data_IF_198653278158
#
_entry.id   IF_198653278158
#
_cell.length_a   1.000
_cell.length_b   1.000
_cell.length_c   1.000
_cell.angle_alpha   90.00
_cell.angle_beta   90.00
_cell.angle_gamma   90.00
#
_symmetry.space_group_name_H-M   'P 1'
#
loop_
_entity.id
_entity.type
_entity.pdbx_description
1 polymer ?
#
# COMPACT_ATOMS: atom_id res chain seq x y z
N UNK A 1 -45.41 -79.43 -11.95
CA UNK A 1 -44.48 -81.06 -11.94
C UNK A 1 -43.79 -80.75 -11.07
N UNK A 2 -43.34 -82.02 -10.45
CA UNK A 2 -42.17 -82.61 -9.97
C UNK A 2 -41.27 -81.54 -9.26
N UNK A 3 -41.14 -81.62 -7.94
CA UNK A 3 -40.33 -82.15 -7.02
C UNK A 3 -38.75 -82.48 -7.05
N UNK A 4 -37.70 -82.55 -6.41
CA UNK A 4 -37.73 -82.77 -4.92
C UNK A 4 -36.41 -82.69 -4.63
N UNK A 5 -36.29 -82.08 -3.54
CA UNK A 5 -35.56 -82.85 -2.07
C UNK A 5 -34.22 -83.08 -1.64
N UNK A 6 -33.91 -82.42 -0.48
CA UNK A 6 -33.21 -83.30 0.24
C UNK A 6 -31.78 -83.77 -0.06
N UNK A 7 -31.01 -83.59 1.05
CA UNK A 7 -30.58 -83.93 2.19
C UNK A 7 -29.17 -83.07 3.05
N UNK A 8 -29.41 -83.86 4.34
CA UNK A 8 -28.24 -83.29 4.88
C UNK A 8 -27.31 -84.11 5.17
N UNK A 9 -27.09 -83.32 6.15
CA UNK A 9 -25.31 -84.02 7.09
C UNK A 9 -24.15 -84.05 6.64
N UNK A 10 -22.84 -83.52 7.40
CA UNK A 10 -22.11 -84.24 8.25
C UNK A 10 -21.07 -82.96 8.22
N UNK A 11 -21.14 -82.74 9.52
CA UNK A 11 -19.93 -82.86 10.76
C UNK A 11 -18.84 -82.53 10.78
N UNK A 12 -18.37 -81.67 11.43
CA UNK A 12 -17.05 -81.45 12.76
C UNK A 12 -15.90 -81.29 11.97
N UNK A 13 -14.98 -80.21 12.17
CA UNK A 13 -14.24 -80.34 13.36
C UNK A 13 -13.53 -79.28 13.56
N UNK A 14 -13.60 -78.50 14.48
CA UNK A 14 -12.11 -77.75 15.51
C UNK A 14 -11.57 -76.81 14.65
N UNK A 15 -10.61 -75.45 15.33
CA UNK A 15 -10.01 -74.19 15.09
C UNK A 15 -10.51 -73.24 15.74
N UNK A 16 -10.56 -72.98 17.06
CA UNK A 16 -10.23 -71.83 17.64
C UNK A 16 -9.15 -70.82 17.19
N UNK A 17 -9.67 -69.49 17.08
CA UNK A 17 -8.67 -68.68 17.17
C UNK A 17 -10.02 -67.44 17.39
N UNK A 18 -9.52 -67.08 18.89
CA UNK A 18 -9.87 -65.42 19.61
C UNK A 18 -9.15 -64.56 18.58
N UNK A 19 -10.00 -63.37 17.82
CA UNK A 19 -9.53 -62.41 17.10
C UNK A 19 -9.99 -61.63 18.42
N UNK A 20 -8.81 -60.98 19.09
CA UNK A 20 -9.57 -59.50 19.86
C UNK A 20 -9.68 -58.45 18.81
N UNK A 21 -10.61 -57.91 18.59
CA UNK A 21 -11.11 -56.70 17.94
C UNK A 21 -10.53 -55.82 18.84
N UNK A 22 -9.18 -55.32 18.56
CA UNK A 22 -8.55 -53.90 18.74
C UNK A 22 -9.44 -52.59 18.21
N UNK A 23 -10.05 -52.61 19.17
CA UNK A 23 -10.64 -50.88 18.92
C UNK A 23 -9.50 -49.44 19.41
N UNK A 24 -8.93 -49.29 17.77
CA UNK A 24 -7.89 -48.49 17.95
C UNK A 24 -8.96 -47.06 17.91
N UNK A 25 -8.87 -45.94 18.79
CA UNK A 25 -9.22 -44.71 18.75
C UNK A 25 -8.99 -43.81 18.03
N UNK A 26 -10.05 -43.63 17.31
CA UNK A 26 -9.79 -42.80 15.93
C UNK A 26 -9.32 -41.58 16.75
N UNK A 27 -8.12 -41.20 16.39
CA UNK A 27 -7.15 -39.97 16.33
C UNK A 27 -7.82 -38.87 16.04
N UNK A 28 -8.43 -38.00 16.36
CA UNK A 28 -8.82 -36.78 15.23
C UNK A 28 -7.41 -36.03 15.06
N UNK A 29 -7.92 -35.97 14.01
CA UNK A 29 -6.32 -34.96 13.17
C UNK A 29 -7.15 -34.12 13.49
N UNK A 30 -6.70 -33.27 14.55
CA UNK A 30 -6.67 -31.55 14.40
C UNK A 30 -5.72 -31.15 13.52
N UNK A 31 -6.54 -30.95 12.70
CA UNK A 31 -5.92 -29.66 11.20
C UNK A 31 -5.08 -28.67 11.84
N UNK A 32 -3.81 -28.38 11.66
CA UNK A 32 -2.97 -27.89 11.80
C UNK A 32 -3.34 -26.52 11.20
N UNK A 33 -3.44 -25.68 12.00
CA UNK A 33 -3.69 -24.14 11.66
C UNK A 33 -3.08 -24.14 9.75
N UNK A 34 -2.92 -23.97 8.84
CA UNK A 34 -2.71 -23.89 7.78
C UNK A 34 -1.54 -22.38 7.67
N UNK A 35 -0.76 -23.36 7.66
CA UNK A 35 0.51 -22.36 8.01
C UNK A 35 1.02 -22.27 6.49
N UNK A 36 0.72 -22.37 5.57
CA UNK A 36 0.34 -21.62 4.10
C UNK A 36 0.14 -20.38 4.17
N UNK A 37 -1.06 -19.74 4.80
CA UNK A 37 -1.52 -18.43 4.51
C UNK A 37 0.09 -17.24 4.91
N UNK A 38 0.96 -17.55 5.31
CA UNK A 38 2.04 -16.33 5.84
C UNK A 38 3.07 -16.00 4.56
N UNK A 39 2.84 -17.02 3.47
CA UNK A 39 3.56 -16.62 2.19
C UNK A 39 3.29 -14.94 1.99
N UNK A 40 4.66 -14.26 2.08
CA UNK A 40 4.62 -12.97 1.67
C UNK A 40 4.19 -12.71 -0.05
N UNK A 41 2.81 -11.96 0.62
CA UNK A 41 1.80 -11.33 -0.46
C UNK A 41 3.00 -10.69 -1.51
N UNK A 42 2.77 -10.97 -3.04
CA UNK A 42 3.85 -10.18 -3.83
C UNK A 42 3.43 -8.58 -3.77
N UNK A 43 4.39 -7.97 -4.18
CA UNK A 43 4.09 -6.19 -4.17
C UNK A 43 3.43 -6.29 -5.51
N UNK A 44 2.34 -5.62 -5.23
CA UNK A 44 2.06 -5.40 -6.62
C UNK A 44 2.41 -4.35 -7.72
N UNK A 45 2.06 -5.54 -8.67
CA UNK A 45 2.46 -5.30 -10.15
C UNK A 45 2.26 -4.15 -11.08
N UNK A 46 3.17 -3.27 -11.27
CA UNK A 46 2.60 -2.01 -12.17
C UNK A 46 1.89 -2.30 -13.79
N UNK A 47 1.04 -1.56 -14.35
CA UNK A 47 0.70 -1.60 -15.75
C UNK A 47 2.28 -1.35 -16.58
N UNK A 48 2.74 -2.88 -17.53
CA UNK A 48 3.62 -2.32 -18.11
C UNK A 48 4.97 -2.76 -16.99
N UNK A 49 4.72 -3.82 -16.04
CA UNK A 49 5.52 -4.83 -15.49
C UNK A 49 6.47 -3.57 -14.69
N UNK A 50 7.20 -4.81 -13.23
CA UNK A 50 7.70 -4.19 -12.27
C UNK A 50 7.00 -3.85 -11.04
N UNK A 51 7.23 -3.94 -9.85
CA UNK A 51 6.73 -3.77 -8.83
C UNK A 51 7.14 -2.18 -8.06
N UNK A 52 6.20 -1.95 -7.05
CA UNK A 52 6.91 -0.86 -6.12
C UNK A 52 6.57 -1.39 -4.90
N UNK A 53 7.96 -1.19 -3.82
CA UNK A 53 7.45 -1.33 -2.34
C UNK A 53 6.51 -0.88 -1.78
N UNK A 54 5.69 -1.49 -0.68
CA UNK A 54 4.51 -1.21 -0.25
C UNK A 54 4.25 0.05 0.52
N UNK A 55 5.74 0.75 1.22
CA UNK A 55 6.05 2.02 1.46
C UNK A 55 6.79 2.72 0.84
N UNK A 56 6.42 4.15 0.26
CA UNK A 56 6.95 5.19 -0.24
C UNK A 56 7.04 6.69 0.73
N UNK A 57 8.19 7.17 0.23
CA UNK A 57 8.11 8.59 1.07
C UNK A 57 7.11 9.77 0.80
N UNK A 58 6.50 10.37 1.24
CA UNK A 58 5.88 11.69 1.13
C UNK A 58 6.37 13.10 1.71
N UNK A 59 6.13 13.91 1.35
CA UNK A 59 7.65 15.00 1.45
C UNK A 59 6.41 16.06 2.08
N UNK A 60 5.23 16.19 2.01
CA UNK A 60 4.67 17.18 2.03
C UNK A 60 4.83 17.73 3.54
N UNK A 61 5.02 19.39 3.77
CA UNK A 61 5.56 19.81 5.08
C UNK A 61 7.19 19.33 5.78
N UNK A 62 7.37 17.64 5.99
CA UNK A 62 8.34 17.43 6.23
C UNK A 62 9.46 17.77 4.82
N UNK A 63 9.33 18.14 4.27
CA UNK A 63 10.94 19.13 3.22
C UNK A 63 10.65 20.13 3.01
N UNK A 64 9.85 20.47 3.26
CA UNK A 64 9.30 22.77 3.32
C UNK A 64 10.24 23.09 4.01
N UNK A 65 11.42 22.68 4.12
CA UNK A 65 12.44 23.37 5.35
C UNK A 65 13.56 24.55 4.54
N UNK A 66 12.92 24.92 3.18
CA UNK A 66 13.78 26.49 2.58
C UNK A 66 15.14 26.36 2.12
N UNK A 67 15.80 27.36 2.91
CA UNK A 67 17.59 26.94 3.09
C UNK A 67 18.08 26.58 3.70
N UNK A 68 17.58 26.18 5.17
CA UNK A 68 18.06 25.83 5.89
C UNK A 68 19.07 24.62 5.78
N UNK A 69 20.08 25.02 6.02
CA UNK A 69 21.20 23.61 5.46
C UNK A 69 21.44 22.65 6.22
N UNK A 70 21.18 22.73 7.37
CA UNK A 70 20.76 21.51 8.69
C UNK A 70 19.41 20.81 8.66
N UNK A 71 18.76 21.44 8.25
CA UNK A 71 17.19 20.57 7.98
C UNK A 71 17.26 19.95 6.50
N UNK A 72 17.80 20.59 5.30
CA UNK A 72 18.24 20.15 4.15
C UNK A 72 18.90 18.99 3.98
N UNK A 73 20.05 18.69 5.23
CA UNK A 73 20.68 17.55 5.41
C UNK A 73 20.00 16.57 6.30
N UNK A 74 19.28 16.70 7.11
CA UNK A 74 18.57 16.04 7.72
C UNK A 74 17.65 15.29 6.71
N UNK A 75 16.60 16.07 5.91
CA UNK A 75 16.20 15.36 4.60
C UNK A 75 16.70 14.88 3.90
N UNK A 76 18.05 14.63 3.51
CA UNK A 76 18.80 14.09 2.69
C UNK A 76 19.65 12.50 3.49
N UNK A 77 19.81 12.69 4.79
CA UNK A 77 19.77 11.58 5.65
C UNK A 77 18.45 10.81 5.80
N UNK A 78 17.13 11.10 5.72
CA UNK A 78 16.11 10.78 5.68
C UNK A 78 15.62 10.22 4.22
N UNK A 79 16.16 10.04 3.63
CA UNK A 79 16.26 9.84 1.53
C UNK A 79 17.07 8.71 2.35
N UNK A 80 18.40 8.92 2.49
CA UNK A 80 19.61 8.03 2.82
C UNK A 80 19.21 6.61 3.14
N UNK A 81 18.55 6.77 4.17
CA UNK A 81 18.10 5.65 5.10
C UNK A 81 16.66 4.82 4.59
N UNK A 82 15.58 5.93 3.50
CA UNK A 82 14.58 5.14 2.82
C UNK A 82 15.34 4.11 1.44
N UNK A 83 16.34 5.14 0.74
CA UNK A 83 16.71 3.84 -0.42
C UNK A 83 17.42 2.79 0.40
N UNK A 84 18.28 3.02 1.28
CA UNK A 84 19.14 1.72 2.51
C UNK A 84 18.11 0.46 2.42
N UNK A 85 16.86 0.89 2.96
CA UNK A 85 15.70 -0.10 3.22
C UNK A 85 14.89 -0.54 2.25
N UNK A 86 15.25 -0.04 0.78
CA UNK A 86 14.64 -0.90 -0.35
C UNK A 86 13.60 0.06 -0.70
N UNK A 87 13.52 1.29 -0.25
CA UNK A 87 12.35 2.04 -0.89
C UNK A 87 12.78 2.98 -1.89
N UNK A 88 11.93 3.44 -3.14
CA UNK A 88 12.23 3.82 -4.59
C UNK A 88 11.11 5.10 -4.50
N UNK A 89 9.63 5.03 -4.02
CA UNK A 89 9.13 5.88 -4.64
C UNK A 89 8.74 7.06 -3.64
N UNK A 90 8.95 8.01 -4.23
CA UNK A 90 9.43 9.42 -3.64
C UNK A 90 8.11 10.48 -4.33
N UNK A 91 7.07 10.83 -3.16
CA UNK A 91 6.03 11.84 -3.69
C UNK A 91 6.08 13.31 -3.34
N UNK A 92 5.72 14.68 -3.87
CA UNK A 92 5.69 15.59 -4.26
C UNK A 92 5.00 16.30 -4.80
N UNK A 93 5.05 17.79 -4.69
CA UNK A 93 4.17 18.37 -5.76
C UNK A 93 4.64 20.04 -5.66
N UNK A 94 4.47 20.67 -6.44
CA UNK A 94 4.86 22.07 -7.07
C UNK A 94 3.83 23.08 -5.64
N UNK A 95 2.96 22.52 -4.92
CA UNK A 95 2.22 23.11 -3.56
C UNK A 95 3.12 22.92 -2.67
N UNK A 96 4.47 22.26 -2.61
CA UNK A 96 4.70 21.69 -1.26
C UNK A 96 6.14 22.43 -1.04
N UNK A 97 6.29 23.69 -1.18
CA UNK A 97 7.26 25.04 -1.26
C UNK A 97 8.18 24.32 -1.61
N UNK A 98 9.34 24.55 -0.69
CA UNK A 98 10.49 23.80 -1.05
C UNK A 98 11.06 22.26 -1.33
N UNK A 99 10.10 21.71 -1.31
CA UNK A 99 10.31 20.48 -0.88
C UNK A 99 10.54 19.31 -2.57
N UNK A 100 10.27 19.85 -3.79
CA UNK A 100 10.72 19.38 -5.21
C UNK A 100 11.98 19.65 -4.98
N UNK A 101 13.08 21.18 -4.91
CA UNK A 101 14.40 21.20 -4.65
C UNK A 101 15.27 20.45 -4.00
N UNK A 102 14.47 20.67 -2.56
CA UNK A 102 15.55 19.55 -1.22
C UNK A 102 15.43 18.33 -1.71
N UNK A 103 14.21 17.61 -2.44
CA UNK A 103 14.53 16.33 -2.73
C UNK A 103 15.39 16.45 -4.15
N UNK A 104 15.33 16.90 -4.62
CA UNK A 104 17.01 17.10 -5.86
C UNK A 104 18.26 17.52 -5.56
N UNK A 105 18.25 18.16 -4.33
CA UNK A 105 19.84 18.26 -4.07
C UNK A 105 20.08 16.64 -3.35
N UNK A 106 19.13 16.25 -2.31
CA UNK A 106 19.30 15.24 -2.14
C UNK A 106 19.20 14.00 -2.33
N UNK A 107 18.40 13.84 -3.65
CA UNK A 107 19.21 12.45 -4.87
C UNK A 107 20.01 12.80 -5.70
N UNK A 108 20.21 14.17 -5.53
CA UNK A 108 22.11 14.42 -6.94
C UNK A 108 23.06 14.05 -5.49
N UNK A 109 23.00 14.28 -4.11
CA UNK A 109 24.01 14.03 -3.37
C UNK A 109 24.58 12.54 -3.10
N UNK A 110 23.26 11.50 -3.28
CA UNK A 110 23.07 10.31 -2.79
C UNK A 110 23.27 9.64 -4.35
N UNK A 111 23.48 9.88 -5.27
CA UNK A 111 23.29 9.32 -6.60
C UNK A 111 22.10 8.70 -7.02
N UNK A 112 21.17 9.13 -7.16
CA UNK A 112 20.19 8.26 -7.07
C UNK A 112 19.00 9.04 -8.21
N UNK A 113 19.30 10.04 -8.77
CA UNK A 113 18.42 10.73 -9.97
C UNK A 113 17.63 9.31 -10.99
N UNK A 114 18.57 8.43 -11.35
CA UNK A 114 18.12 7.31 -12.07
C UNK A 114 17.48 6.12 -11.54
N UNK A 115 17.50 5.81 -10.41
CA UNK A 115 16.83 4.71 -9.35
C UNK A 115 15.86 5.19 -8.83
N UNK A 116 15.16 6.37 -8.47
CA UNK A 116 14.28 6.84 -7.99
C UNK A 116 12.97 6.63 -8.65
N UNK A 117 11.67 6.32 -7.89
CA UNK A 117 10.58 6.04 -8.47
C UNK A 117 9.98 7.58 -8.44
N UNK A 118 10.22 8.75 -8.89
CA UNK A 118 9.66 10.07 -9.10
C UNK A 118 8.30 10.09 -8.88
N UNK A 119 7.21 10.63 -8.00
CA UNK A 119 5.68 10.63 -8.24
C UNK A 119 5.56 11.94 -7.88
N UNK A 120 5.38 13.58 -8.83
CA UNK A 120 4.94 14.79 -8.64
C UNK A 120 3.61 14.90 -9.37
N UNK A 121 3.26 16.29 -9.52
CA UNK A 121 1.78 16.45 -9.49
C UNK A 121 1.81 17.66 -10.44
N UNK A 122 0.56 18.03 -10.77
CA UNK A 122 0.75 19.64 -11.76
C UNK A 122 -0.84 19.79 -10.55
N UNK A 123 -0.47 21.41 -10.10
CA UNK A 123 -0.92 21.93 -9.39
C UNK A 123 -1.32 23.62 -9.97
N UNK A 124 -1.76 24.14 -10.87
CA UNK A 124 -1.88 25.76 -11.27
C UNK A 124 -3.19 25.95 -12.09
N UNK A 125 -3.36 27.17 -12.24
CA UNK A 125 -4.30 27.58 -12.98
C UNK A 125 -3.72 28.82 -13.48
N UNK A 126 -4.40 29.40 -14.63
CA UNK A 126 -5.33 28.70 -15.78
C UNK A 126 -4.17 27.14 -15.92
N UNK A 127 -4.67 26.35 -16.89
CA UNK A 127 -4.08 24.88 -17.14
C UNK A 127 -3.38 25.26 -18.13
N UNK A 128 -3.32 26.18 -19.48
CA UNK A 128 -2.36 26.66 -19.77
C UNK A 128 -1.46 26.91 -19.13
N UNK A 129 -0.63 27.48 -17.88
CA UNK A 129 0.95 27.64 -17.67
C UNK A 129 0.99 25.61 -16.79
N UNK A 130 0.49 24.62 -16.88
CA UNK A 130 1.00 23.49 -16.30
C UNK A 130 1.80 23.28 -17.26
N UNK A 131 2.11 23.16 -18.14
CA UNK A 131 3.38 22.58 -18.82
C UNK A 131 4.88 23.40 -18.77
N UNK A 132 4.54 24.82 -18.49
CA UNK A 132 6.12 25.20 -17.58
C UNK A 132 5.92 24.41 -16.15
N UNK A 133 4.97 24.85 -15.58
CA UNK A 133 5.61 24.16 -13.93
C UNK A 133 5.69 22.94 -14.05
N UNK A 134 5.19 22.16 -15.06
CA UNK A 134 5.86 20.67 -15.29
C UNK A 134 7.49 20.73 -15.20
N UNK A 135 8.00 21.47 -16.82
CA UNK A 135 9.05 21.75 -16.61
C UNK A 135 10.10 22.37 -15.09
N UNK A 136 9.58 23.40 -14.62
CA UNK A 136 9.77 23.65 -13.46
C UNK A 136 10.19 22.84 -11.96
N UNK A 137 9.32 22.03 -12.02
CA UNK A 137 8.94 20.59 -10.72
C UNK A 137 10.33 19.68 -11.61
N UNK A 138 10.48 19.43 -12.92
CA UNK A 138 11.53 18.40 -13.08
C UNK A 138 12.47 19.08 -13.70
N UNK A 139 12.85 20.19 -13.34
CA UNK A 139 14.16 20.78 -13.09
C UNK A 139 14.68 20.92 -11.57
N UNK A 140 13.74 21.06 -10.96
CA UNK A 140 14.16 21.00 -9.43
C UNK A 140 14.36 19.61 -8.65
N UNK A 141 13.98 18.55 -9.33
CA UNK A 141 13.91 17.27 -8.80
C UNK A 141 15.15 16.54 -9.54
N UNK A 142 15.55 17.51 -10.76
CA UNK A 142 17.02 17.08 -11.46
C UNK A 142 16.93 15.60 -12.35
N UNK A 143 15.88 14.85 -12.34
CA UNK A 143 15.19 13.98 -12.91
C UNK A 143 15.28 14.31 -14.88
N UNK A 144 15.54 12.85 -15.10
CA UNK A 144 15.61 12.94 -17.11
C UNK A 144 13.65 13.26 -17.91
N UNK A 145 12.97 12.65 -16.41
CA UNK A 145 11.54 12.38 -16.67
C UNK A 145 11.01 12.07 -15.25
N UNK A 146 9.72 12.55 -14.94
CA UNK A 146 8.75 11.71 -13.97
C UNK A 146 8.61 10.77 -14.29
N UNK A 147 8.27 9.43 -13.22
CA UNK A 147 7.90 8.36 -13.31
C UNK A 147 6.17 8.63 -13.70
N UNK A 148 5.71 9.19 -12.48
CA UNK A 148 4.43 9.64 -12.44
C UNK A 148 3.74 10.95 -11.99
N UNK A 149 3.24 11.65 -13.29
CA UNK A 149 2.31 12.68 -12.91
C UNK A 149 0.92 12.74 -12.41
N UNK A 150 0.72 13.34 -11.16
CA UNK A 150 -0.95 13.67 -11.38
C UNK A 150 -1.37 14.70 -11.26
N UNK A 151 -2.87 14.85 -11.69
CA UNK A 151 -3.71 16.15 -11.33
C UNK A 151 -3.46 16.65 -9.79
N UNK A 152 -2.85 17.81 -8.80
CA UNK A 152 -3.27 18.00 -7.85
C UNK A 152 -4.55 18.10 -7.26
N UNK A 153 -5.15 17.09 -6.50
CA UNK A 153 -6.61 17.72 -5.83
C UNK A 153 -7.93 18.15 -7.04
N UNK A 154 -7.46 16.99 -8.02
CA UNK A 154 -8.71 17.66 -9.13
C UNK A 154 -8.49 19.10 -9.91
N UNK A 155 -7.39 19.89 -9.37
CA UNK A 155 -7.49 21.33 -10.05
C UNK A 155 -7.41 21.03 -11.81
N UNK A 156 -8.84 21.99 -12.30
CA UNK A 156 -8.83 21.98 -13.49
C UNK A 156 -8.64 20.55 -14.40
N UNK A 157 -8.65 19.67 -13.57
CA UNK A 157 -8.05 17.96 -14.03
C UNK A 157 -8.80 17.77 -15.45
N UNK A 158 -10.20 18.37 -16.29
CA UNK A 158 -10.49 18.37 -17.48
C UNK A 158 -9.55 19.07 -18.39
N UNK A 159 -9.02 20.09 -17.90
CA UNK A 159 -7.80 20.26 -19.38
C UNK A 159 -6.36 19.67 -18.64
N UNK A 160 -5.93 19.12 -17.45
CA UNK A 160 -4.62 19.03 -17.60
C UNK A 160 -4.60 17.55 -17.51
N UNK A 161 -5.81 16.68 -17.28
CA UNK A 161 -5.77 15.10 -17.62
C UNK A 161 -5.29 14.83 -18.86
N UNK A 162 -5.89 15.14 -19.88
CA UNK A 162 -5.42 15.25 -21.77
C UNK A 162 -4.52 15.70 -21.62
N UNK A 163 -3.58 16.64 -21.09
CA UNK A 163 -2.22 17.08 -21.27
C UNK A 163 -1.12 15.94 -20.85
N UNK A 164 -1.30 15.69 -19.72
CA UNK A 164 -0.40 14.50 -18.76
C UNK A 164 -0.72 13.15 -19.96
N UNK A 165 -1.46 13.13 -20.32
CA UNK A 165 -2.13 11.52 -20.93
C UNK A 165 -1.33 11.74 -22.91
N UNK A 166 -1.38 12.72 -23.32
CA UNK A 166 -0.67 12.96 -24.40
C UNK A 166 1.26 13.39 -23.98
N UNK A 167 1.52 13.88 -22.60
CA UNK A 167 2.97 13.58 -22.28
C UNK A 167 3.21 11.91 -22.61
N UNK A 168 2.36 11.26 -21.38
CA UNK A 168 2.40 9.78 -21.19
C UNK A 168 2.82 9.40 -23.14
N UNK A 169 2.08 9.43 -24.01
CA UNK A 169 2.13 8.82 -25.21
C UNK A 169 3.28 9.18 -26.02
N UNK A 170 3.48 10.52 -25.93
CA UNK A 170 4.89 10.77 -26.08
C UNK A 170 6.40 10.31 -25.37
N UNK A 171 6.33 9.70 -24.40
CA UNK A 171 7.38 8.82 -23.62
C UNK A 171 7.85 9.86 -22.57
N UNK A 172 7.33 11.18 -22.18
CA UNK A 172 7.69 12.19 -21.36
C UNK A 172 7.36 11.96 -19.96
N UNK A 173 6.43 11.23 -19.83
CA UNK A 173 6.06 10.43 -18.61
C UNK A 173 5.73 9.40 -18.49
N UNK A 174 6.13 8.31 -17.14
CA UNK A 174 5.43 7.11 -17.60
C UNK A 174 4.35 6.92 -17.29
N UNK A 175 3.79 7.40 -16.16
CA UNK A 175 2.30 7.06 -16.01
C UNK A 175 1.90 8.48 -15.21
N UNK A 176 0.33 8.03 -15.53
CA UNK A 176 -0.68 9.13 -14.87
C UNK A 176 -1.72 8.95 -13.87
N UNK A 177 -1.72 9.95 -13.17
CA UNK A 177 -2.85 9.70 -12.15
C UNK A 177 -3.77 11.03 -11.94
N UNK A 178 -4.66 10.90 -10.64
CA UNK A 178 -5.20 12.20 -10.29
C UNK A 178 -5.49 11.41 -8.82
N UNK A 179 -5.21 12.44 -7.70
CA UNK A 179 -4.76 12.95 -6.57
C UNK A 179 -5.80 13.61 -6.15
N UNK A 180 -6.33 13.15 -4.61
CA UNK A 180 -7.40 13.95 -3.92
C UNK A 180 -7.24 13.69 -2.27
N UNK A 181 -7.15 14.19 -1.22
CA UNK A 181 -7.29 13.79 -0.13
C UNK A 181 -8.42 14.26 1.08
N UNK A 182 -8.35 14.07 2.34
CA UNK A 182 -9.72 14.38 3.27
C UNK A 182 -10.99 13.23 2.84
N UNK A 183 -10.65 12.50 2.13
CA UNK A 183 -12.25 12.47 1.04
C UNK A 183 -12.68 12.91 0.16
N UNK A 184 -12.17 14.05 0.08
CA UNK A 184 -12.76 15.54 -0.79
C UNK A 184 -12.83 15.14 -2.54
N UNK A 185 -14.49 15.12 -2.78
CA UNK A 185 -14.42 14.99 -4.21
C UNK A 185 -14.19 13.23 -5.00
N UNK A 186 -14.73 12.62 -4.12
CA UNK A 186 -14.36 11.28 -4.00
C UNK A 186 -15.40 10.38 -5.31
N UNK A 187 -16.51 11.51 -5.80
CA UNK A 187 -17.61 10.84 -6.56
C UNK A 187 -17.01 11.47 -8.00
N UNK A 188 -16.22 12.42 -7.95
CA UNK A 188 -15.15 13.10 -9.22
C UNK A 188 -13.90 11.99 -9.52
N UNK A 189 -13.43 11.58 -8.08
CA UNK A 189 -12.62 10.71 -8.37
C UNK A 189 -13.07 9.43 -9.30
N UNK A 190 -13.91 8.83 -8.40
CA UNK A 190 -14.13 7.67 -9.10
C UNK A 190 -15.12 7.97 -10.86
N UNK A 191 -15.63 8.47 -11.24
CA UNK A 191 -16.21 9.48 -12.38
C UNK A 191 -14.92 9.49 -13.18
N UNK A 192 -13.87 9.73 -12.85
CA UNK A 192 -12.45 9.44 -13.53
C UNK A 192 -11.82 8.18 -14.01
N UNK A 193 -11.79 7.81 -12.59
CA UNK A 193 -11.41 6.41 -13.04
C UNK A 193 -12.33 4.89 -13.78
N UNK A 194 -13.33 5.58 -13.74
CA UNK A 194 -13.93 4.99 -14.78
C UNK A 194 -13.94 5.08 -16.12
N UNK A 195 -13.54 6.63 -16.65
CA UNK A 195 -13.99 7.24 -17.84
C UNK A 195 -12.61 7.29 -18.74
N UNK A 196 -11.49 8.04 -17.98
CA UNK A 196 -10.04 7.87 -18.04
C UNK A 196 -9.40 7.01 -18.25
N UNK A 197 -8.23 6.76 -19.28
CA UNK A 197 -7.28 6.03 -19.03
C UNK A 197 -5.86 5.81 -17.88
N UNK A 198 -6.49 6.32 -16.81
CA UNK A 198 -5.50 6.75 -15.62
C UNK A 198 -4.78 5.33 -15.32
N UNK A 199 -3.52 5.58 -14.93
CA UNK A 199 -2.33 4.28 -14.31
C UNK A 199 -2.70 4.28 -12.42
N UNK A 200 -2.83 5.70 -11.74
CA UNK A 200 -2.75 5.33 -10.99
C UNK A 200 -3.81 6.40 -10.22
N UNK A 201 -4.45 6.56 -9.19
CA UNK A 201 -5.09 7.46 -8.30
C UNK A 201 -4.47 7.28 -6.73
N UNK A 202 -4.45 8.42 -6.12
CA UNK A 202 -3.85 8.54 -5.01
C UNK A 202 -5.00 9.36 -3.98
N UNK A 203 -5.25 8.49 -2.85
CA UNK A 203 -6.78 9.04 -2.20
C UNK A 203 -5.97 8.53 -0.90
N UNK A 204 -6.75 9.56 0.40
CA UNK A 204 -6.65 9.35 1.60
C UNK A 204 -6.80 7.62 2.13
N UNK A 205 -6.13 7.21 2.97
CA UNK A 205 -6.48 5.87 3.03
C UNK A 205 -5.74 5.63 4.77
N UNK A 206 -6.47 4.91 5.86
CA UNK A 206 -5.62 5.28 7.22
C UNK A 206 -6.84 4.55 7.71
N UNK A 207 -6.28 3.92 8.99
CA UNK A 207 -6.61 3.10 9.82
C UNK A 207 -7.93 3.70 10.51
N UNK A 208 -8.20 5.13 10.38
CA UNK A 208 -9.66 5.71 11.08
C UNK A 208 -10.53 6.57 9.61
N UNK A 209 -10.04 6.84 8.46
CA UNK A 209 -10.15 6.90 7.43
C UNK A 209 -10.34 5.65 6.29
N UNK A 210 -11.59 4.97 6.56
CA UNK A 210 -11.55 3.80 5.77
C UNK A 210 -12.78 3.92 4.01
N UNK A 211 -13.27 5.51 3.98
CA UNK A 211 -13.90 5.32 2.97
C UNK A 211 -13.65 5.01 1.42
N UNK A 212 -12.26 4.87 1.54
CA UNK A 212 -11.54 4.71 -0.22
C UNK A 212 -12.38 2.73 -0.18
N UNK A 213 -12.72 2.02 0.69
CA UNK A 213 -13.08 0.76 0.70
C UNK A 213 -14.11 0.76 0.13
N UNK A 214 -15.35 1.31 0.14
CA UNK A 214 -16.77 1.81 -0.13
C UNK A 214 -16.44 1.60 -1.70
N UNK A 215 -15.82 2.31 -2.62
CA UNK A 215 -15.76 2.35 -4.08
C UNK A 215 -14.30 2.70 -4.90
N UNK A 216 -13.47 3.35 -4.00
CA UNK A 216 -12.71 3.46 -4.64
C UNK A 216 -11.58 2.23 -5.35
N UNK A 217 -11.25 1.69 -3.97
CA UNK A 217 -10.10 0.36 -4.02
C UNK A 217 -10.85 -0.56 -4.81
N UNK A 218 -12.50 -1.23 -4.79
CA UNK A 218 -13.09 -2.10 -5.10
C UNK A 218 -12.63 -1.67 -7.16
N UNK A 219 -12.94 -0.22 -7.28
CA UNK A 219 -12.98 -0.11 -8.82
C UNK A 219 -11.54 0.10 -9.28
N UNK A 220 -10.28 0.47 -8.68
CA UNK A 220 -9.09 0.27 -9.08
C UNK A 220 -8.56 -1.05 -9.37
N UNK A 221 -9.00 -2.06 -8.46
CA UNK A 221 -9.17 -3.27 -8.93
C UNK A 221 -9.31 -3.81 -9.82
N UNK A 222 -11.04 -3.59 -10.06
CA UNK A 222 -11.64 -4.02 -11.47
C UNK A 222 -10.88 -3.44 -12.90
N UNK A 223 -10.29 -2.09 -12.52
CA UNK A 223 -10.21 -1.07 -13.99
C UNK A 223 -8.14 -1.26 -14.26
N UNK A 224 -7.52 -2.23 -12.84
CA UNK A 224 -6.04 -2.13 -12.78
C UNK A 224 -5.46 -0.92 -12.68
N UNK A 225 -5.92 -0.02 -12.02
CA UNK A 225 -5.44 1.29 -11.31
C UNK A 225 -4.78 0.84 -10.57
N UNK A 226 -3.51 1.65 -10.03
CA UNK A 226 -2.75 1.56 -9.28
C UNK A 226 -2.94 2.26 -8.00
N UNK A 227 -2.68 1.86 -6.51
CA UNK A 227 -3.70 3.02 -5.46
C UNK A 227 -2.30 3.32 -4.41
N UNK A 228 -1.97 4.70 -4.35
CA UNK A 228 -1.25 5.39 -3.32
C UNK A 228 -2.73 5.62 -2.26
N UNK A 229 -1.67 5.28 -1.38
CA UNK A 229 -2.27 5.25 0.12
C UNK A 229 -1.58 7.16 0.80
N UNK A 230 -2.65 7.83 0.19
CA UNK A 230 -2.08 9.00 1.40
C UNK A 230 -2.50 9.67 2.86
N UNK A 231 -1.92 9.82 3.30
CA UNK A 231 -2.13 10.19 4.70
C UNK A 231 -2.77 9.00 5.72
N UNK A 232 -1.74 8.13 5.69
CA UNK A 232 -1.72 6.77 6.35
C UNK A 232 -1.66 7.17 7.98
N UNK A 233 -1.68 8.40 8.74
CA UNK A 233 -1.56 9.02 9.82
C UNK A 233 -2.42 9.82 10.08
N UNK A 234 -3.03 9.96 8.95
CA UNK A 234 -3.91 11.71 9.25
C UNK A 234 -2.95 13.13 9.87
N UNK A 235 -1.95 13.44 9.03
CA UNK A 235 -1.04 14.32 9.43
C UNK A 235 -0.74 14.11 11.31
N UNK A 236 -0.44 12.91 11.59
CA UNK A 236 0.29 12.47 13.01
C UNK A 236 -1.19 12.61 13.72
N UNK A 237 -2.14 13.20 13.44
CA UNK A 237 -3.40 13.11 14.68
C UNK A 237 -3.87 11.72 14.99
N UNK A 238 -3.79 10.85 14.08
CA UNK A 238 -4.41 9.40 14.81
C UNK A 238 -3.33 9.20 15.60
N UNK A 239 -1.61 9.21 15.19
CA UNK A 239 -0.63 8.58 16.23
C UNK A 239 -0.90 9.20 17.57
N UNK A 240 -1.14 10.55 17.49
CA UNK A 240 -1.53 11.61 18.86
C UNK A 240 -2.47 10.93 19.84
N UNK A 241 -3.78 10.72 18.56
CA UNK A 241 -4.97 10.21 19.54
C UNK A 241 -4.56 8.81 20.72
N UNK A 242 -3.95 7.59 19.43
CA UNK A 242 -4.01 6.21 20.00
C UNK A 242 -2.34 6.00 20.80
N UNK A 243 -1.26 7.57 21.23
CA UNK A 243 -0.69 7.52 22.28
C UNK A 243 -0.74 7.21 23.42
N UNK A 244 -2.05 7.49 24.00
CA UNK A 244 -2.18 7.42 25.16
C UNK A 244 -2.75 5.64 25.53
N UNK A 245 -3.21 4.56 24.49
CA UNK A 245 -3.64 3.50 24.27
C UNK A 245 -2.40 2.53 24.43
N UNK A 246 -2.65 1.48 24.89
CA UNK A 246 -1.53 0.57 24.76
C UNK A 246 -2.29 0.08 23.55
N UNK A 247 -1.34 -0.95 22.96
CA UNK A 247 -1.82 -1.56 21.72
C UNK A 247 -2.63 -2.83 21.87
N UNK A 248 -3.29 -3.02 20.83
CA UNK A 248 -4.35 -4.45 20.78
C UNK A 248 -3.28 -5.54 21.14
N UNK A 249 -3.85 -6.48 21.22
CA UNK A 249 -3.55 -7.77 21.47
C UNK A 249 -3.29 -8.55 20.16
N UNK A 250 -3.74 -8.03 19.34
CA UNK A 250 -3.75 -8.50 17.73
C UNK A 250 -2.47 -8.03 16.99
N UNK A 251 -1.75 -6.51 17.79
CA UNK A 251 -0.77 -6.16 17.18
C UNK A 251 0.65 -6.78 17.64
N UNK A 252 0.31 -8.06 19.05
CA UNK A 252 1.03 -8.82 19.46
C UNK A 252 1.42 -9.67 18.30
N UNK A 253 0.37 -10.48 17.90
CA UNK A 253 0.20 -11.17 16.04
C UNK A 253 1.00 -10.83 15.10
N UNK A 254 1.01 -9.42 14.80
CA UNK A 254 1.35 -8.95 13.61
C UNK A 254 3.34 -8.11 13.67
N UNK A 255 3.58 -8.39 15.51
CA UNK A 255 5.19 -8.06 15.70
C UNK A 255 4.88 -6.30 15.52
N UNK A 256 3.79 -6.02 15.32
CA UNK A 256 3.95 -4.24 16.26
C UNK A 256 4.14 -3.87 17.29
N UNK A 257 5.26 -3.03 17.19
CA UNK A 257 6.09 -2.60 18.22
C UNK A 257 5.54 -1.14 18.59
N UNK A 258 4.56 -0.75 18.33
CA UNK A 258 4.41 0.53 17.78
C UNK A 258 3.19 1.31 17.18
N UNK A 259 2.07 2.20 17.02
CA UNK A 259 1.16 2.48 16.40
C UNK A 259 1.47 2.57 15.21
N UNK A 260 2.17 3.42 14.85
CA UNK A 260 3.04 3.50 13.57
C UNK A 260 2.99 2.47 12.64
N UNK A 261 3.66 1.52 13.14
CA UNK A 261 3.93 -0.10 12.62
C UNK A 261 2.62 -0.85 12.43
N UNK A 262 1.80 -0.48 13.73
CA UNK A 262 0.14 -0.76 13.76
C UNK A 262 -0.46 -0.46 12.06
N UNK A 263 -0.69 0.82 12.57
CA UNK A 263 -1.60 1.69 11.39
C UNK A 263 -0.85 1.59 10.13
N UNK A 264 0.45 1.50 9.79
CA UNK A 264 0.78 1.43 8.22
C UNK A 264 0.84 0.11 7.75
N UNK A 265 0.78 -0.91 8.79
CA UNK A 265 0.60 -2.41 8.44
C UNK A 265 -1.03 -2.54 7.55
N UNK A 266 -1.65 -1.60 8.53
CA UNK A 266 -2.91 -1.86 8.11
C UNK A 266 -3.68 -1.48 6.50
N UNK A 267 -2.65 -0.16 6.59
CA UNK A 267 -3.22 -0.03 5.05
C UNK A 267 -2.31 -0.61 3.85
N UNK A 268 -1.22 -1.16 4.26
CA UNK A 268 -0.28 -1.35 3.43
C UNK A 268 -0.72 -2.98 3.36
N UNK A 269 -1.42 -3.73 3.65
CA UNK A 269 -2.29 -4.90 4.09
C UNK A 269 -3.24 -4.90 3.03
N UNK A 270 -3.80 -3.72 2.44
CA UNK A 270 -4.93 -4.13 1.56
C UNK A 270 -4.48 -4.03 0.49
N UNK A 271 -5.16 -5.68 -0.55
CA UNK A 271 -4.40 -6.44 -1.17
C UNK A 271 -4.66 -4.75 -3.08
N UNK A 272 -5.59 -3.93 -2.24
CA UNK A 272 -5.94 -3.08 -3.74
C UNK A 272 -5.33 -2.12 -2.87
N UNK A 273 -4.57 -1.40 -2.46
CA UNK A 273 -2.94 -0.84 -1.92
C UNK A 273 -2.15 -1.19 -2.64
N UNK A 274 -1.38 -0.47 -3.85
CA UNK A 274 0.06 -0.58 -4.44
C UNK A 274 0.90 0.20 -3.04
N UNK A 275 0.87 1.35 -2.55
CA UNK A 275 1.78 2.13 -2.56
C UNK A 275 1.39 2.85 -0.77
N UNK A 276 1.73 2.58 -0.17
CA UNK A 276 1.59 4.02 0.80
C UNK A 276 2.40 5.13 1.19
N UNK A 277 2.43 6.36 1.51
CA UNK A 277 3.26 7.22 1.38
C UNK A 277 3.35 7.92 2.48
N UNK A 278 3.71 7.76 4.02
CA UNK A 278 3.76 8.26 5.13
C UNK A 278 5.40 9.36 4.99
N UNK A 279 4.98 10.60 5.86
CA UNK A 279 5.85 11.37 5.42
C UNK A 279 7.09 11.68 6.70
N UNK A 280 8.08 12.08 7.00
CA UNK A 280 8.80 12.30 8.61
C UNK A 280 9.84 12.89 8.14
N UNK A 281 10.21 13.65 9.03
CA UNK A 281 11.69 14.28 9.25
C UNK A 281 12.93 13.00 10.05
N UNK A 282 12.57 11.87 10.29
CA UNK A 282 13.48 11.42 11.50
C UNK A 282 13.57 9.84 10.47
N UNK A 283 14.98 10.21 10.78
CA UNK A 283 15.60 8.73 10.11
C UNK A 283 15.20 7.15 10.82
N UNK A 284 14.93 7.03 12.18
CA UNK A 284 14.20 6.08 12.99
C UNK A 284 12.77 5.90 12.24
N UNK A 285 12.03 6.65 12.31
CA UNK A 285 10.60 7.12 11.83
C UNK A 285 10.53 6.45 10.25
N UNK A 286 11.46 6.61 9.33
CA UNK A 286 12.04 6.03 8.11
C UNK A 286 11.94 4.57 8.70
N UNK A 287 13.14 3.72 8.90
CA UNK A 287 13.38 2.28 9.32
C UNK A 287 11.63 1.80 9.81
N UNK A 288 11.46 2.71 10.66
CA UNK A 288 10.32 1.87 11.14
C UNK A 288 9.03 1.39 10.44
N UNK A 289 8.81 2.57 9.28
CA UNK A 289 7.72 2.39 8.45
C UNK A 289 7.95 1.45 6.80
N UNK A 290 8.92 1.75 7.35
CA UNK A 290 9.75 0.37 6.06
C UNK A 290 9.43 -0.97 6.14
N UNK A 291 9.63 -1.10 7.95
CA UNK A 291 9.97 -2.80 8.40
C UNK A 291 8.24 -2.73 7.94
N UNK A 292 7.27 -1.92 8.55
CA UNK A 292 5.63 -2.30 8.43
C UNK A 292 5.73 -2.84 7.17
N UNK A 293 6.05 -2.56 5.79
CA UNK A 293 6.11 -2.63 4.95
C UNK A 293 6.26 -3.90 4.53
N UNK A 294 7.13 -4.88 4.96
CA UNK A 294 7.83 -6.15 4.61
C UNK A 294 7.40 -7.79 5.23
N UNK A 295 6.66 -7.78 6.41
CA UNK A 295 7.00 -8.98 6.97
C UNK A 295 5.63 -8.91 7.44
N UNK A 296 4.66 -10.10 7.88
CA UNK A 296 3.43 -10.29 8.99
C UNK A 296 2.97 -9.32 8.69
N UNK A 297 2.19 -9.37 7.49
CA UNK A 297 1.20 -8.76 6.76
C UNK A 297 0.00 -9.00 7.08
N UNK A 298 -1.12 -8.55 7.95
CA UNK A 298 -2.39 -8.78 8.02
C UNK A 298 -2.96 -9.43 7.19
N UNK A 299 -4.12 -10.56 7.95
CA UNK A 299 -4.82 -11.12 6.88
C UNK A 299 -6.05 -10.60 7.04
N UNK A 300 -7.69 -10.39 6.18
CA UNK A 300 -8.58 -10.15 6.11
C UNK A 300 -9.37 -10.34 7.68
N UNK A 301 -9.07 -11.37 8.31
CA UNK A 301 -9.70 -11.24 9.80
C UNK A 301 -8.77 -10.42 10.55
N UNK A 302 -7.46 -10.26 10.82
CA UNK A 302 -6.60 -9.39 11.66
C UNK A 302 -6.61 -8.14 11.22
N UNK A 303 -7.28 -7.38 9.84
CA UNK A 303 -7.46 -6.03 9.40
C UNK A 303 -8.68 -5.94 9.91
N UNK A 304 -9.93 -6.70 9.78
CA UNK A 304 -11.04 -6.34 10.57
C UNK A 304 -10.72 -6.11 12.05
N UNK A 305 -10.45 -7.05 13.01
CA UNK A 305 -9.81 -6.74 14.34
C UNK A 305 -8.99 -5.69 14.73
N UNK A 306 -8.37 -5.33 13.34
CA UNK A 306 -7.87 -4.18 14.16
C UNK A 306 -8.49 -3.20 13.73
N UNK A 307 -9.35 -2.92 12.91
CA UNK A 307 -10.40 -1.65 12.58
C UNK A 307 -11.33 -1.81 14.02
N UNK A 308 -11.78 -2.80 14.41
CA UNK A 308 -12.78 -2.89 15.39
C UNK A 308 -11.90 -2.24 16.66
N UNK A 309 -10.83 -2.97 16.51
CA UNK A 309 -10.18 -2.31 18.13
C UNK A 309 -9.72 -0.79 18.47
N UNK A 310 -9.85 -0.04 16.91
CA UNK A 310 -9.17 0.97 17.03
C UNK A 310 -10.04 2.03 17.18
N UNK A 311 -11.34 1.66 16.41
CA UNK A 311 -12.72 2.56 16.48
C UNK A 311 -13.00 2.55 17.71
N UNK A 312 -13.02 1.38 18.57
CA UNK A 312 -13.60 1.84 19.96
C UNK A 312 -12.11 2.95 20.83
N UNK A 313 -11.03 3.45 20.34
CA UNK A 313 -10.36 4.22 20.91
C UNK A 313 -10.25 5.83 20.55
N UNK A 314 -10.82 6.10 18.85
CA UNK A 314 -11.22 6.96 18.41
C UNK A 314 -12.34 7.41 18.74
#
# INVERSE_FOLDING_TARGET
MNHASLDRRALLRLGGAAGAALWLPARAQTAAPDAAASAARAAPTLAGGGALPRVGLGSWITFNVGNDASARAQCTDVMAAFFAAGGRLIDSSPMYGSSQDVIGEGLKKLNMLTRVFSADKVWIAPASRGPAQIETSRGFWGVPRFDLLQVHNLLSWQEHLPLLLERKAAGRVRYVGVTTSEGRRMRDVEQIMRSQPIDFVQVTYSLADRRAEERILPLARERGIAVIANRPFEQGDLLRALARHALPPVAAELQCTNWAQFALKFVVSHPDVTCAIPATTSVAHVRENMVAGLANLPDVGQRNRMAAQTASLL
#
